data_IF_073419915761
#
_entry.id   IF_073419915761
#
_cell.length_a   1.000
_cell.length_b   1.000
_cell.length_c   1.000
_cell.angle_alpha   90.00
_cell.angle_beta   90.00
_cell.angle_gamma   90.00
#
_symmetry.space_group_name_H-M   'P 1'
#
loop_
_entity.id
_entity.type
_entity.pdbx_description
1 polymer ?
#
# COMPACT_ATOMS: atom_id res chain seq x y z
N UNK A 1 -25.46 10.33 19.09
CA UNK A 1 -24.94 9.55 17.76
C UNK A 1 -23.65 10.40 17.15
N UNK A 2 -22.12 9.73 17.13
CA UNK A 2 -20.69 10.39 16.62
C UNK A 2 -20.58 9.59 15.66
N UNK A 3 -20.37 10.16 14.51
CA UNK A 3 -19.80 9.41 13.78
C UNK A 3 -18.85 9.81 12.72
N UNK A 4 -17.91 9.38 11.79
CA UNK A 4 -17.28 9.78 10.79
C UNK A 4 -18.18 9.55 9.43
N UNK A 5 -18.74 10.68 8.21
CA UNK A 5 -18.96 10.47 7.15
C UNK A 5 -17.91 10.45 5.98
N UNK A 6 -18.55 9.43 4.85
CA UNK A 6 -17.46 9.08 3.85
C UNK A 6 -16.90 8.28 3.92
N UNK A 7 -17.08 7.03 4.95
CA UNK A 7 -16.33 5.88 5.14
C UNK A 7 -17.08 4.59 4.51
N UNK A 8 -18.37 4.84 3.88
CA UNK A 8 -19.28 3.90 4.09
C UNK A 8 -19.79 3.21 5.29
N UNK A 9 -19.43 3.64 6.55
CA UNK A 9 -20.23 3.37 7.73
C UNK A 9 -21.76 3.40 7.96
N UNK A 10 -21.74 4.50 7.32
CA UNK A 10 -23.32 4.81 7.02
C UNK A 10 -24.28 4.37 5.31
N UNK A 11 -25.47 4.07 5.57
CA UNK A 11 -26.16 4.05 4.59
C UNK A 11 -26.16 4.80 3.53
N UNK A 12 -25.75 4.81 2.65
CA UNK A 12 -25.58 6.23 1.15
C UNK A 12 -26.31 6.80 1.20
N UNK A 13 -28.02 6.60 1.13
CA UNK A 13 -28.76 7.68 1.18
C UNK A 13 -28.37 8.87 2.24
N UNK A 14 -28.33 7.83 3.53
CA UNK A 14 -28.13 8.43 4.76
C UNK A 14 -27.14 9.70 4.66
N UNK A 15 -25.50 9.27 4.23
CA UNK A 15 -24.40 10.17 3.70
C UNK A 15 -25.20 10.99 3.08
N UNK A 16 -25.67 11.63 2.10
CA UNK A 16 -26.23 11.67 1.15
C UNK A 16 -27.46 13.09 1.91
N UNK A 17 -28.21 12.55 2.90
CA UNK A 17 -29.28 13.15 3.12
C UNK A 17 -28.59 14.01 4.49
N UNK A 18 -28.08 13.99 4.86
CA UNK A 18 -26.86 15.24 5.92
C UNK A 18 -25.74 15.94 5.34
N UNK A 19 -25.44 15.36 3.79
CA UNK A 19 -24.19 16.32 3.54
C UNK A 19 -24.95 17.25 3.48
N UNK A 20 -23.89 18.94 3.85
CA UNK A 20 -24.30 19.60 3.36
C UNK A 20 -24.66 20.68 4.40
N UNK A 21 -25.32 19.52 5.76
CA UNK A 21 -26.08 20.25 6.64
C UNK A 21 -24.71 21.24 7.93
N UNK A 22 -25.68 22.58 8.31
CA UNK A 22 -24.94 23.38 9.05
C UNK A 22 -25.54 22.80 10.62
N UNK A 23 -24.54 23.27 11.52
CA UNK A 23 -24.34 22.95 13.02
C UNK A 23 -25.81 23.90 13.50
N UNK A 24 -26.61 23.03 14.11
CA UNK A 24 -27.89 23.34 14.66
C UNK A 24 -29.08 23.40 13.57
N UNK A 25 -28.96 22.68 12.05
CA UNK A 25 -29.75 22.68 11.15
C UNK A 25 -30.45 21.32 11.13
N UNK A 26 -32.02 21.31 11.55
CA UNK A 26 -32.84 19.78 10.98
C UNK A 26 -33.26 19.54 9.67
N UNK A 27 -33.06 18.81 8.87
CA UNK A 27 -33.30 18.15 8.01
C UNK A 27 -34.12 16.78 8.33
N UNK A 28 -35.42 16.79 7.33
CA UNK A 28 -36.29 15.25 7.24
C UNK A 28 -35.82 14.51 5.36
N UNK A 29 -35.72 13.78 5.45
CA UNK A 29 -35.05 12.88 4.37
C UNK A 29 -35.42 11.34 4.56
N UNK A 30 -35.90 10.79 3.43
CA UNK A 30 -36.33 9.26 2.97
C UNK A 30 -34.59 8.36 2.54
N UNK A 31 -34.39 7.34 3.15
CA UNK A 31 -33.75 6.62 3.03
C UNK A 31 -33.98 4.89 2.71
N UNK A 32 -33.25 4.54 1.77
CA UNK A 32 -33.54 2.96 1.39
C UNK A 32 -32.53 2.26 1.70
N UNK A 33 -33.04 1.78 2.34
CA UNK A 33 -32.19 0.22 3.24
C UNK A 33 -31.82 -0.54 2.10
N UNK A 34 -30.80 -1.29 1.99
CA UNK A 34 -30.11 -2.33 0.94
C UNK A 34 -31.12 -3.48 1.06
N UNK A 35 -31.29 -4.39 -0.24
CA UNK A 35 -32.15 -5.74 -0.22
C UNK A 35 -31.33 -6.97 0.89
N UNK A 36 -29.64 -6.85 1.20
CA UNK A 36 -28.98 -7.51 1.96
C UNK A 36 -28.78 -6.79 3.08
N UNK A 37 -29.71 -5.73 3.80
CA UNK A 37 -29.57 -5.49 5.20
C UNK A 37 -29.42 -6.28 6.04
N UNK A 38 -28.29 -6.27 7.24
CA UNK A 38 -27.80 -7.52 8.50
C UNK A 38 -29.77 -7.51 8.95
N UNK A 39 -30.37 -6.24 8.72
CA UNK A 39 -31.79 -6.28 9.81
C UNK A 39 -33.01 -7.07 8.75
N UNK A 40 -33.19 -8.34 8.36
CA UNK A 40 -34.81 -8.63 7.51
C UNK A 40 -35.63 -7.90 7.11
N UNK A 41 -36.30 -7.51 8.41
CA UNK A 41 -36.96 -6.59 8.90
C UNK A 41 -37.33 -5.46 7.86
N UNK A 42 -35.95 -5.25 7.61
CA UNK A 42 -35.58 -3.19 7.16
C UNK A 42 -35.19 -3.95 5.72
N UNK A 43 -34.40 -4.53 5.26
CA UNK A 43 -34.38 -4.79 3.75
C UNK A 43 -35.04 -4.79 2.78
N UNK A 44 -35.07 -3.69 2.25
CA UNK A 44 -35.25 -3.77 1.04
C UNK A 44 -36.47 -1.92 1.36
N UNK A 45 -36.90 -1.73 2.57
CA UNK A 45 -37.91 -0.64 2.66
C UNK A 45 -36.91 0.45 2.67
N UNK A 46 -38.25 1.83 2.81
CA UNK A 46 -37.74 2.86 2.93
C UNK A 46 -37.95 3.59 4.15
N UNK A 47 -37.28 4.34 4.83
CA UNK A 47 -37.73 5.16 6.24
C UNK A 47 -37.26 6.58 5.99
N UNK A 48 -38.35 7.27 6.97
CA UNK A 48 -37.90 8.77 7.07
C UNK A 48 -37.24 8.77 8.18
N UNK A 49 -35.95 9.27 8.31
CA UNK A 49 -35.05 10.05 9.12
C UNK A 49 -35.31 11.70 9.37
N UNK A 50 -35.83 12.00 10.44
CA UNK A 50 -35.93 13.23 11.09
C UNK A 50 -33.90 13.27 11.49
N UNK A 51 -33.20 14.00 10.92
CA UNK A 51 -31.95 14.31 11.41
C UNK A 51 -31.63 15.53 12.20
N UNK A 52 -31.05 16.13 13.54
CA UNK A 52 -30.35 17.33 13.54
C UNK A 52 -29.38 17.35 13.67
N UNK A 53 -28.02 18.31 13.35
CA UNK A 53 -26.80 18.24 13.29
C UNK A 53 -26.90 19.03 14.67
N UNK A 54 -25.89 18.35 15.34
CA UNK A 54 -25.32 19.03 17.01
C UNK A 54 -23.91 19.63 16.83
N UNK A 55 -23.16 19.00 16.17
CA UNK A 55 -22.03 19.47 15.78
C UNK A 55 -21.11 18.83 14.52
N UNK A 56 -20.70 19.35 13.98
CA UNK A 56 -19.72 18.50 12.88
C UNK A 56 -18.28 19.66 12.85
N UNK A 57 -17.07 18.72 12.80
CA UNK A 57 -15.93 18.90 12.98
C UNK A 57 -14.84 18.13 11.67
N UNK A 58 -13.92 18.82 11.17
CA UNK A 58 -13.27 18.25 10.27
C UNK A 58 -11.59 17.28 10.91
N UNK A 59 -11.62 16.28 10.83
CA UNK A 59 -10.35 15.75 11.09
C UNK A 59 -8.75 16.76 11.01
N UNK A 60 -8.15 17.40 12.07
CA UNK A 60 -7.26 17.86 11.64
C UNK A 60 -5.83 16.85 11.59
N UNK A 61 -5.09 16.25 10.25
CA UNK A 61 -4.30 15.55 10.35
C UNK A 61 -2.63 16.80 9.80
N UNK A 62 -2.05 16.05 10.66
CA UNK A 62 -0.33 16.72 10.64
C UNK A 62 -0.21 16.58 9.24
N UNK A 63 0.88 17.40 9.12
CA UNK A 63 1.92 17.36 7.58
C UNK A 63 2.12 15.57 7.69
N UNK A 64 2.50 15.13 6.09
CA UNK A 64 2.83 13.68 6.12
C UNK A 64 4.68 14.21 6.85
N UNK A 65 5.29 15.29 6.33
CA UNK A 65 6.68 15.83 6.59
C UNK A 65 6.62 15.46 8.37
N UNK A 66 5.84 16.06 9.07
CA UNK A 66 5.17 16.40 10.62
C UNK A 66 5.32 14.92 11.54
N UNK A 67 4.42 13.95 10.65
CA UNK A 67 4.27 12.81 11.15
C UNK A 67 5.76 12.01 10.92
N UNK A 68 6.50 11.85 9.73
CA UNK A 68 7.73 11.09 9.18
C UNK A 68 8.91 11.80 10.33
N UNK A 69 8.64 12.82 11.03
CA UNK A 69 9.60 13.85 11.24
C UNK A 69 9.77 13.46 12.84
N UNK A 70 8.51 12.91 13.19
CA UNK A 70 7.68 12.40 14.73
C UNK A 70 8.44 11.02 15.15
N UNK A 71 8.49 10.08 13.77
CA UNK A 71 8.59 8.89 14.24
C UNK A 71 9.93 8.04 14.16
N UNK A 72 10.45 8.42 15.79
CA UNK A 72 12.10 7.42 16.16
C UNK A 72 11.89 6.12 15.30
N UNK A 73 12.77 6.31 14.39
CA UNK A 73 12.56 4.60 13.32
C UNK A 73 14.24 4.47 13.94
N UNK A 74 14.58 3.55 14.91
CA UNK A 74 15.39 2.78 15.40
C UNK A 74 16.83 2.49 14.74
N UNK A 75 17.21 3.86 14.84
CA UNK A 75 18.88 3.97 14.33
C UNK A 75 18.86 4.31 12.76
N UNK A 76 18.06 4.18 12.16
CA UNK A 76 17.62 4.74 10.18
C UNK A 76 17.42 6.28 10.31
N UNK A 77 18.66 7.21 10.59
CA UNK A 77 19.36 8.38 10.08
C UNK A 77 18.45 8.80 8.77
N UNK A 78 17.51 8.76 8.57
CA UNK A 78 17.00 9.09 6.97
C UNK A 78 15.58 9.83 6.87
N UNK A 79 15.10 10.02 7.59
CA UNK A 79 13.51 11.19 7.99
C UNK A 79 13.83 12.33 7.91
N UNK A 80 14.69 12.98 8.20
CA UNK A 80 13.98 14.90 8.27
C UNK A 80 13.71 15.01 7.00
N UNK A 81 12.68 15.28 6.68
CA UNK A 81 11.90 16.40 5.39
C UNK A 81 11.82 17.37 5.62
N UNK A 82 12.49 18.76 5.15
CA UNK A 82 12.36 20.25 5.29
C UNK A 82 10.80 20.43 4.74
N UNK A 83 10.48 19.88 3.57
CA UNK A 83 8.96 19.96 3.34
C UNK A 83 8.63 18.89 2.43
N UNK A 84 7.27 18.89 1.91
CA UNK A 84 6.45 17.81 1.09
C UNK A 84 7.25 17.11 -0.27
N UNK A 85 7.91 18.65 -0.56
CA UNK A 85 8.71 18.17 -1.96
C UNK A 85 9.85 17.61 -1.98
N UNK A 86 10.49 17.70 -0.88
CA UNK A 86 11.96 17.23 -0.42
C UNK A 86 11.53 15.58 0.33
N UNK A 87 10.46 15.34 0.49
CA UNK A 87 9.42 13.79 0.30
C UNK A 87 9.36 13.46 -1.11
N UNK A 88 8.79 14.24 -1.73
CA UNK A 88 8.18 13.40 -3.02
C UNK A 88 9.46 13.23 -3.89
N UNK A 89 10.33 14.00 -3.93
CA UNK A 89 11.67 13.88 -4.14
C UNK A 89 12.63 12.45 -4.44
N UNK A 90 12.16 12.22 -2.95
CA UNK A 90 13.17 11.04 -2.26
C UNK A 90 12.04 9.87 -2.55
N UNK A 91 10.74 10.23 -2.32
CA UNK A 91 9.95 9.04 -2.85
C UNK A 91 10.40 8.65 -4.53
N UNK A 92 10.00 9.38 -5.21
CA UNK A 92 10.84 9.38 -6.69
C UNK A 92 11.64 8.66 -6.92
N UNK A 93 13.07 8.82 -6.20
CA UNK A 93 13.94 8.50 -6.39
C UNK A 93 14.38 7.55 -5.99
N UNK A 94 13.85 6.58 -4.70
CA UNK A 94 14.16 5.39 -4.18
C UNK A 94 12.95 4.27 -5.33
N UNK A 95 11.80 5.10 -5.46
CA UNK A 95 11.27 3.70 -6.05
C UNK A 95 11.43 4.25 -7.52
N UNK A 96 11.44 5.41 -8.46
CA UNK A 96 11.92 5.61 -9.61
C UNK A 96 13.04 4.47 -10.27
N UNK A 97 14.77 4.45 -8.99
CA UNK A 97 15.47 3.90 -9.37
C UNK A 97 15.32 2.11 -8.96
N UNK A 98 14.19 1.54 -7.97
CA UNK A 98 14.08 0.12 -8.14
C UNK A 98 13.55 -0.16 -9.32
N UNK A 99 12.25 0.76 -9.92
CA UNK A 99 11.44 0.68 -11.19
C UNK A 99 12.47 0.59 -12.64
N UNK A 100 13.47 1.37 -12.70
CA UNK A 100 14.39 1.48 -13.50
C UNK A 100 14.69 -0.14 -13.53
N UNK A 101 15.46 -0.37 -12.63
CA UNK A 101 16.39 -1.83 -12.19
C UNK A 101 15.50 -2.78 -12.52
N UNK A 102 14.22 -2.64 -12.09
CA UNK A 102 13.23 -4.20 -12.20
C UNK A 102 12.58 -3.78 -14.18
N UNK A 103 12.95 -2.75 -14.96
CA UNK A 103 12.30 -3.08 -16.09
C UNK A 103 13.80 -3.72 -16.68
N UNK A 104 15.17 -3.03 -16.78
CA UNK A 104 16.46 -3.68 -16.77
C UNK A 104 16.38 -4.58 -17.07
N UNK A 105 16.16 -5.46 -15.76
CA UNK A 105 16.53 -6.94 -15.40
C UNK A 105 15.32 -7.90 -16.08
N UNK A 106 14.25 -7.54 -15.65
CA UNK A 106 13.19 -7.96 -16.97
C UNK A 106 13.52 -8.11 -18.61
N UNK A 107 14.04 -6.90 -18.94
CA UNK A 107 14.83 -7.03 -20.45
C UNK A 107 15.85 -7.76 -20.87
N UNK A 108 16.79 -8.13 -19.67
CA UNK A 108 17.79 -8.79 -19.83
C UNK A 108 17.28 -10.12 -19.52
N UNK A 109 16.72 -10.63 -18.67
CA UNK A 109 15.62 -11.58 -18.61
C UNK A 109 14.97 -12.37 -20.14
N UNK A 110 14.29 -11.41 -20.67
CA UNK A 110 13.30 -11.36 -22.15
C UNK A 110 14.55 -11.51 -23.24
N UNK A 111 15.71 -10.91 -22.98
CA UNK A 111 16.67 -10.86 -24.30
C UNK A 111 16.93 -12.30 -23.88
N UNK A 112 18.02 -12.55 -22.99
CA UNK A 112 18.55 -13.95 -22.96
C UNK A 112 17.41 -14.97 -22.98
N UNK A 113 16.48 -14.68 -22.67
CA UNK A 113 15.80 -16.41 -23.07
C UNK A 113 15.25 -16.07 -24.53
N UNK A 114 14.89 -14.97 -25.36
CA UNK A 114 14.82 -15.31 -26.66
C UNK A 114 16.14 -15.42 -27.48
N UNK A 115 17.15 -15.09 -27.27
CA UNK A 115 18.47 -15.75 -27.43
C UNK A 115 18.51 -17.02 -27.02
N UNK A 116 18.17 -17.81 -25.90
CA UNK A 116 18.51 -19.41 -25.87
C UNK A 116 17.10 -20.22 -26.87
N UNK A 117 16.25 -19.87 -27.21
CA UNK A 117 15.36 -20.14 -27.80
C UNK A 117 15.51 -19.75 -29.28
N UNK A 118 16.30 -18.85 -30.05
CA UNK A 118 16.93 -18.70 -31.28
C UNK A 118 18.08 -19.44 -31.28
N UNK A 119 19.04 -19.31 -30.24
CA UNK A 119 20.35 -19.98 -30.54
C UNK A 119 20.42 -21.70 -31.05
N UNK A 120 19.17 -21.81 -30.47
CA UNK A 120 19.02 -23.86 -31.17
C UNK A 120 19.84 -24.89 -30.24
N UNK A 121 19.58 -25.66 -29.93
CA UNK A 121 19.88 -26.72 -28.90
C UNK A 121 21.41 -26.88 -29.32
N UNK A 122 22.13 -26.44 -28.26
CA UNK A 122 23.64 -26.61 -27.84
C UNK A 122 23.52 -27.69 -27.19
N UNK A 123 24.13 -28.98 -27.51
CA UNK A 123 24.04 -30.55 -26.49
C UNK A 123 25.17 -29.84 -25.48
N UNK A 124 24.51 -29.85 -23.97
CA UNK A 124 24.52 -29.77 -22.84
C UNK A 124 25.84 -30.81 -22.44
N UNK A 125 27.15 -30.21 -22.38
CA UNK A 125 27.56 -31.29 -22.08
C UNK A 125 27.42 -31.62 -19.98
N UNK A 126 27.26 -33.00 -19.38
CA UNK A 126 26.42 -32.78 -18.23
C UNK A 126 27.56 -32.45 -17.15
N UNK A 127 29.25 -32.87 -17.84
CA UNK A 127 29.92 -31.89 -16.62
C UNK A 127 29.57 -30.65 -16.51
N UNK A 128 30.00 -29.31 -17.23
CA UNK A 128 29.50 -28.17 -16.99
C UNK A 128 28.32 -27.94 -16.78
N UNK A 129 27.05 -28.48 -16.94
CA UNK A 129 26.31 -28.37 -15.56
C UNK A 129 26.47 -28.68 -14.28
N UNK A 130 26.86 -29.81 -13.91
CA UNK A 130 27.37 -30.35 -12.87
C UNK A 130 28.74 -28.68 -12.31
N UNK A 131 29.12 -28.36 -12.86
CA UNK A 131 30.30 -27.45 -12.49
C UNK A 131 29.49 -26.46 -12.48
N UNK A 132 28.52 -25.57 -13.08
CA UNK A 132 27.74 -24.27 -12.73
C UNK A 132 26.77 -24.77 -11.55
N UNK A 133 25.99 -25.63 -11.32
CA UNK A 133 25.35 -25.90 -10.84
C UNK A 133 26.01 -25.94 -9.21
N UNK A 134 26.89 -26.73 -8.85
CA UNK A 134 28.13 -26.30 -7.69
C UNK A 134 28.01 -24.88 -7.37
N UNK A 135 28.61 -24.31 -8.12
CA UNK A 135 28.63 -22.81 -8.25
C UNK A 135 27.98 -22.31 -7.90
N UNK A 136 26.78 -21.99 -8.34
CA UNK A 136 25.50 -21.23 -8.02
C UNK A 136 24.62 -22.03 -6.62
N UNK A 137 25.05 -23.17 -6.20
CA UNK A 137 24.85 -23.26 -5.02
C UNK A 137 25.50 -22.67 -3.93
N UNK A 138 27.28 -22.82 -4.37
CA UNK A 138 28.23 -21.94 -3.49
C UNK A 138 27.85 -21.27 -3.19
N UNK A 139 27.23 -19.89 -4.18
CA UNK A 139 27.02 -18.46 -4.08
C UNK A 139 26.09 -18.10 -3.30
N UNK A 140 24.85 -18.97 -3.54
CA UNK A 140 23.63 -19.03 -2.83
C UNK A 140 23.73 -19.54 -1.25
N UNK A 141 24.72 -20.36 -0.76
CA UNK A 141 24.88 -20.70 0.47
C UNK A 141 25.73 -19.23 0.92
N UNK A 142 26.55 -18.77 0.41
CA UNK A 142 27.76 -17.71 0.80
C UNK A 142 26.81 -16.90 1.19
N UNK A 143 25.69 -15.90 0.37
CA UNK A 143 25.02 -15.33 0.49
C UNK A 143 24.37 -15.08 1.74
N UNK A 144 23.18 -16.71 1.14
CA UNK A 144 22.85 -16.78 2.60
C UNK A 144 23.68 -17.11 3.84
N UNK A 145 24.50 -17.20 4.33
CA UNK A 145 25.70 -17.44 5.26
C UNK A 145 25.65 -15.57 5.79
N UNK A 146 25.99 -14.64 4.73
CA UNK A 146 26.39 -13.60 4.98
C UNK A 146 24.72 -12.65 5.51
N UNK A 147 23.60 -13.14 5.37
CA UNK A 147 22.20 -12.51 5.47
C UNK A 147 21.90 -13.07 6.92
N UNK A 148 22.35 -14.28 7.47
CA UNK A 148 22.10 -14.58 8.42
C UNK A 148 23.43 -13.98 10.07
N UNK A 149 24.95 -13.74 9.29
CA UNK A 149 25.32 -13.08 9.84
C UNK A 149 24.96 -11.69 10.44
N UNK A 150 24.16 -10.44 9.20
CA UNK A 150 23.95 -9.49 9.63
C UNK A 150 22.59 -9.49 10.49
N UNK A 151 21.81 -10.30 9.95
CA UNK A 151 20.43 -11.14 11.59
C UNK A 151 21.30 -10.65 12.50
N UNK A 152 22.45 -11.73 13.21
CA UNK A 152 22.81 -11.81 14.39
C UNK A 152 23.55 -10.28 14.90
N UNK A 153 23.98 -10.19 14.13
CA UNK A 153 24.43 -8.46 14.37
C UNK A 153 23.02 -7.04 14.96
N UNK A 154 22.01 -8.02 14.00
CA UNK A 154 20.47 -6.66 14.31
C UNK A 154 19.80 -7.48 15.51
N UNK A 155 20.32 -8.50 15.99
CA UNK A 155 19.63 -8.45 16.97
C UNK A 155 20.82 -9.06 18.42
N UNK A 156 21.61 -8.16 18.57
CA UNK A 156 22.19 -7.95 19.80
C UNK A 156 22.47 -6.35 20.14
#
# INVERSE_FOLDING_TARGET
MKGVIGLGNFLPDFEKGISGMKQGEIKTFMVKFPNNYFESSLAGKSAEFTVGLVSVAKPKYNSIVEVLNDVDHNGHDHTHFDDEKSFDEYVQQYYGKETEKMIEDQWQKNALQEVIVKSGKIPLVGDRVTQETDRIFGLIREDSDKQKEILKRFLQ
#
